data_IF_479945438932
#
_entry.id   IF_479945438932
#
_cell.length_a   1.000
_cell.length_b   1.000
_cell.length_c   1.000
_cell.angle_alpha   90.00
_cell.angle_beta   90.00
_cell.angle_gamma   90.00
#
_symmetry.space_group_name_H-M   'P 1'
#
loop_
_entity.id
_entity.type
_entity.pdbx_description
1 polymer ?
#
# COMPACT_ATOMS: atom_id res chain seq x y z
N UNK A 1 -2.38 -17.01 -8.36
CA UNK A 1 -1.73 -15.17 -8.50
C UNK A 1 -2.49 -14.31 -9.55
N UNK A 2 -2.46 -14.54 -10.71
CA UNK A 2 -3.12 -13.82 -11.53
C UNK A 2 -4.85 -13.42 -11.11
N UNK A 3 -5.90 -14.19 -10.55
CA UNK A 3 -7.30 -14.06 -10.16
C UNK A 3 -7.31 -13.02 -9.18
N UNK A 4 -5.88 -13.32 -8.08
CA UNK A 4 -5.53 -12.58 -6.99
C UNK A 4 -5.55 -10.86 -7.16
N UNK A 5 -5.15 -10.77 -8.06
CA UNK A 5 -4.64 -9.73 -8.64
C UNK A 5 -5.79 -8.67 -9.41
N UNK A 6 -6.56 -9.94 -9.92
CA UNK A 6 -7.15 -9.02 -10.88
C UNK A 6 -8.68 -8.20 -9.85
N UNK A 7 -8.59 -9.56 -9.00
CA UNK A 7 -10.02 -9.20 -7.41
C UNK A 7 -9.49 -8.40 -6.74
N UNK A 8 -7.96 -7.85 -6.66
CA UNK A 8 -7.69 -6.91 -5.71
C UNK A 8 -7.94 -5.69 -6.43
N UNK A 9 -7.30 -5.81 -7.68
CA UNK A 9 -7.77 -4.19 -8.52
C UNK A 9 -9.12 -4.47 -8.69
N UNK A 10 -10.37 -5.36 -8.81
CA UNK A 10 -11.87 -4.83 -8.48
C UNK A 10 -12.56 -4.87 -7.18
N UNK A 11 -11.34 -5.10 -5.70
CA UNK A 11 -11.73 -4.59 -4.67
C UNK A 11 -12.89 -5.85 -4.49
N UNK A 12 -12.98 -6.81 -4.90
CA UNK A 12 -13.62 -8.10 -4.73
C UNK A 12 -13.44 -8.65 -3.70
N UNK A 13 -14.84 -8.68 -2.98
CA UNK A 13 -14.59 -9.00 -1.39
C UNK A 13 -14.20 -10.68 -1.21
N UNK A 14 -14.77 -11.44 -2.12
CA UNK A 14 -14.24 -13.14 -2.10
C UNK A 14 -12.19 -12.90 -2.15
N UNK A 15 -12.22 -12.14 -3.13
CA UNK A 15 -10.73 -12.35 -3.02
C UNK A 15 -9.73 -12.03 -1.80
N UNK A 16 -10.36 -10.73 -1.06
CA UNK A 16 -9.92 -10.50 -0.04
C UNK A 16 -10.07 -11.90 1.15
N UNK A 17 -11.04 -12.17 1.51
CA UNK A 17 -11.27 -13.04 1.62
C UNK A 17 -10.47 -14.61 1.46
N UNK A 18 -10.05 -14.77 0.80
CA UNK A 18 -9.11 -15.91 0.26
C UNK A 18 -8.00 -15.55 0.44
N UNK A 19 -7.37 -14.46 0.11
CA UNK A 19 -6.00 -13.77 0.73
C UNK A 19 -5.90 -13.87 1.99
N UNK A 20 -7.19 -13.56 2.71
CA UNK A 20 -6.74 -13.42 4.24
C UNK A 20 -6.28 -15.03 5.10
N UNK A 21 -6.95 -15.88 4.20
CA UNK A 21 -6.95 -17.75 4.46
C UNK A 21 -5.30 -18.44 3.74
N UNK A 22 -5.04 -17.57 2.79
CA UNK A 22 -3.74 -17.99 2.49
C UNK A 22 -2.50 -17.66 2.78
N UNK A 23 -2.50 -18.25 3.39
CA UNK A 23 -0.16 -17.86 4.45
C UNK A 23 0.68 -17.37 3.13
N UNK A 24 0.52 -18.30 1.64
CA UNK A 24 1.40 -18.43 0.79
C UNK A 24 1.53 -16.83 0.06
N UNK A 25 -0.16 -16.50 0.50
CA UNK A 25 -0.13 -15.18 -0.58
C UNK A 25 0.61 -13.58 0.38
N UNK A 26 1.23 -13.56 1.29
CA UNK A 26 2.26 -12.92 1.76
C UNK A 26 3.32 -12.72 0.90
N UNK A 27 4.17 -13.66 0.49
CA UNK A 27 5.11 -13.32 -0.11
C UNK A 27 4.92 -13.12 -2.11
N UNK A 28 3.61 -13.43 -2.39
CA UNK A 28 3.16 -12.85 -3.16
C UNK A 28 2.75 -11.41 -3.06
N UNK A 29 2.16 -10.96 -2.28
CA UNK A 29 1.94 -9.64 -2.04
C UNK A 29 3.20 -8.42 -1.66
N UNK A 30 4.50 -8.97 -1.30
CA UNK A 30 5.48 -8.01 -1.65
C UNK A 30 5.66 -8.45 -2.82
N UNK A 31 5.82 -9.20 -3.40
CA UNK A 31 5.92 -9.36 -5.09
C UNK A 31 5.00 -7.73 -5.90
N UNK A 32 3.76 -8.60 -5.37
CA UNK A 32 2.82 -6.89 -5.31
C UNK A 32 3.00 -5.57 -5.36
N UNK A 33 3.53 -5.50 -3.87
CA UNK A 33 4.36 -4.20 -3.68
C UNK A 33 5.66 -3.77 -4.53
N UNK A 34 6.86 -4.63 -4.79
CA UNK A 34 7.51 -4.69 -5.28
C UNK A 34 7.41 -3.88 -6.73
N UNK A 35 6.73 -5.06 -7.74
CA UNK A 35 6.37 -4.67 -8.49
C UNK A 35 5.64 -3.19 -8.75
N UNK A 36 4.66 -2.83 -8.02
CA UNK A 36 3.77 -1.38 -7.98
C UNK A 36 4.80 -0.18 -7.65
N UNK A 37 5.97 -0.51 -6.75
CA UNK A 37 7.28 0.15 -6.86
C UNK A 37 7.48 0.91 -7.85
N UNK A 38 8.17 0.09 -8.79
CA UNK A 38 9.12 -0.36 -9.47
C UNK A 38 8.25 0.60 -11.07
N UNK A 39 7.03 -0.11 -11.67
CA UNK A 39 6.21 0.94 -11.80
C UNK A 39 6.25 2.50 -11.41
N UNK A 40 5.73 2.55 -10.47
CA UNK A 40 5.46 4.16 -9.87
C UNK A 40 6.89 4.71 -9.92
N UNK A 41 8.01 4.17 -10.02
CA UNK A 41 9.32 5.17 -10.27
C UNK A 41 9.78 5.11 -11.71
N UNK A 42 9.34 4.17 -12.47
CA UNK A 42 9.34 4.58 -14.13
C UNK A 42 8.39 5.87 -14.57
N UNK A 43 7.02 5.18 -13.80
CA UNK A 43 5.80 6.24 -14.65
C UNK A 43 6.49 7.58 -13.60
N UNK A 44 6.99 7.95 -12.77
CA UNK A 44 6.97 8.94 -11.92
C UNK A 44 8.42 9.33 -12.87
N UNK A 45 9.48 9.19 -13.14
CA UNK A 45 10.19 9.68 -14.04
C UNK A 45 11.59 9.81 -12.94
N UNK A 46 11.72 8.79 -12.00
CA UNK A 46 12.31 8.56 -10.87
C UNK A 46 13.78 7.96 -11.38
N UNK A 47 13.62 7.27 -12.28
CA UNK A 47 14.75 6.53 -13.21
C UNK A 47 15.91 7.37 -14.30
N UNK A 48 14.70 8.49 -14.62
CA UNK A 48 15.57 9.23 -15.52
C UNK A 48 15.80 10.68 -14.81
N UNK A 49 15.30 10.74 -13.59
CA UNK A 49 16.01 11.74 -12.56
C UNK A 49 17.36 12.04 -12.05
N UNK A 50 17.99 12.85 -11.58
CA UNK A 50 19.21 12.75 -11.18
C UNK A 50 19.49 12.58 -10.06
N UNK A 51 18.68 12.27 -9.01
CA UNK A 51 18.41 12.07 -7.52
C UNK A 51 19.00 10.93 -7.85
N UNK A 52 20.29 10.75 -6.74
CA UNK A 52 21.07 9.53 -7.08
C UNK A 52 20.20 8.78 -5.51
N UNK A 53 18.65 8.60 -5.76
CA UNK A 53 18.21 7.32 -5.00
C UNK A 53 18.43 5.70 -5.65
N UNK A 54 19.51 5.11 -5.33
CA UNK A 54 19.68 3.66 -5.59
C UNK A 54 18.87 2.83 -5.49
N UNK A 55 18.63 2.05 -6.72
CA UNK A 55 17.45 1.28 -7.23
C UNK A 55 17.13 0.54 -5.51
N UNK A 56 18.07 -0.36 -4.79
CA UNK A 56 17.72 -1.09 -3.69
C UNK A 56 17.27 -0.19 -2.75
N UNK A 57 17.87 1.04 -2.38
CA UNK A 57 16.81 2.27 -1.16
C UNK A 57 15.46 1.91 -2.08
N UNK A 58 15.28 2.09 -3.15
CA UNK A 58 13.96 2.66 -3.65
C UNK A 58 12.90 1.05 -3.13
N UNK A 59 13.15 -0.08 -3.45
CA UNK A 59 12.84 -1.33 -3.33
C UNK A 59 12.66 -1.54 -1.77
N UNK A 60 13.52 -1.35 -1.33
CA UNK A 60 13.74 -1.28 0.57
C UNK A 60 12.69 -0.01 1.06
N UNK A 61 12.87 0.78 0.79
CA UNK A 61 11.53 1.83 1.29
C UNK A 61 10.20 1.26 0.43
N UNK A 62 9.46 0.97 -0.04
CA UNK A 62 8.63 0.47 -0.56
C UNK A 62 8.20 -0.59 0.18
N UNK A 63 8.90 -1.26 0.74
CA UNK A 63 8.81 -2.84 1.72
C UNK A 63 8.45 -2.23 2.82
N UNK A 64 9.37 -1.32 3.85
CA UNK A 64 8.78 -0.43 5.05
C UNK A 64 8.01 0.19 4.57
N UNK A 65 7.39 0.92 4.06
CA UNK A 65 6.82 2.20 3.43
C UNK A 65 4.90 1.12 3.50
N UNK A 66 5.54 -0.19 2.82
CA UNK A 66 4.25 -1.08 3.21
C UNK A 66 3.99 -1.86 4.35
N UNK A 67 5.30 -2.04 5.32
CA UNK A 67 4.42 -2.57 6.42
C UNK A 67 4.19 -1.70 7.18
N UNK A 68 5.20 -0.25 7.42
CA UNK A 68 4.27 0.57 8.03
C UNK A 68 3.04 0.81 7.96
N UNK A 69 2.46 0.95 6.44
CA UNK A 69 1.18 1.30 6.42
C UNK A 69 0.27 0.21 6.72
N UNK A 70 0.46 -1.21 6.92
CA UNK A 70 0.16 -2.43 7.17
C UNK A 70 -0.26 -2.10 9.13
N UNK A 71 1.01 -1.92 9.56
CA UNK A 71 1.17 -2.03 10.94
C UNK A 71 0.43 -0.72 11.67
N UNK A 72 -0.01 0.60 10.54
CA UNK A 72 -0.69 1.73 11.16
C UNK A 72 -2.53 0.85 10.90
N UNK A 73 -2.66 0.26 9.66
CA UNK A 73 -4.06 0.01 9.78
C UNK A 73 -3.90 -1.61 10.94
N UNK A 74 -3.37 -2.27 11.27
CA UNK A 74 -3.39 -3.17 12.34
C UNK A 74 -4.05 -2.51 13.69
N UNK A 75 -3.18 -1.90 14.18
CA UNK A 75 -3.15 -1.07 15.65
C UNK A 75 -4.40 -0.40 15.25
N UNK A 76 -5.31 0.33 14.25
CA UNK A 76 -6.38 1.07 14.65
C UNK A 76 -7.21 0.12 14.73
N UNK A 77 -7.53 -0.57 13.89
CA UNK A 77 -8.58 -1.34 13.13
C UNK A 77 -8.97 -2.51 14.00
N UNK A 78 -7.78 -3.58 14.74
CA UNK A 78 -7.88 -3.80 15.41
C UNK A 78 -8.03 -3.63 17.15
N UNK A 79 -7.15 -2.32 17.53
CA UNK A 79 -6.96 -1.95 19.20
C UNK A 79 -7.95 -1.65 19.45
N UNK A 80 -8.48 -0.47 18.05
CA UNK A 80 -9.73 0.40 18.58
C UNK A 80 -10.88 0.09 17.96
N UNK A 81 -11.30 -0.04 16.74
CA UNK A 81 -12.16 -0.77 16.26
C UNK A 81 -12.69 -2.64 16.79
N UNK A 82 -11.57 -3.16 17.53
CA UNK A 82 -12.02 -4.36 17.89
C UNK A 82 -12.29 -5.46 16.42
N UNK A 83 -11.50 -5.44 15.43
CA UNK A 83 -11.75 -6.06 13.93
C UNK A 83 -10.39 -7.15 14.31
N UNK A 84 -11.51 -8.44 13.63
CA UNK A 84 -10.97 -9.57 13.51
C UNK A 84 -9.98 -10.17 12.71
N UNK A 85 -8.56 -9.37 13.03
CA UNK A 85 -7.05 -10.07 12.24
C UNK A 85 -6.12 -10.14 12.80
N UNK A 86 -5.13 -10.97 12.00
CA UNK A 86 -3.96 -10.69 12.55
C UNK A 86 -3.09 -10.06 11.69
N UNK A 87 -2.16 -9.19 12.31
CA UNK A 87 -1.18 -8.82 11.49
C UNK A 87 -0.37 -9.05 10.09
N UNK A 88 -0.50 -10.28 10.31
CA UNK A 88 0.05 -11.18 8.89
C UNK A 88 -1.30 -11.08 7.45
N UNK A 89 -2.32 -10.78 8.35
CA UNK A 89 -3.70 -10.87 7.59
C UNK A 89 -3.53 -9.64 6.79
N UNK A 90 -3.75 -8.94 7.82
CA UNK A 90 -3.39 -7.18 7.37
C UNK A 90 -2.75 -6.78 6.18
N UNK A 91 -1.00 -7.05 6.66
CA UNK A 91 0.05 -7.52 5.63
C UNK A 91 -0.63 -7.49 4.28
N UNK A 92 -1.12 -8.94 4.16
CA UNK A 92 -1.00 -9.85 3.02
C UNK A 92 -2.06 -8.96 1.77
N UNK A 93 -3.15 -8.77 2.67
CA UNK A 93 -4.53 -7.96 2.13
C UNK A 93 -4.08 -6.74 1.65
N UNK A 94 -3.50 -6.51 2.12
CA UNK A 94 -2.90 -4.53 1.86
C UNK A 94 -1.87 -4.55 0.61
N UNK A 95 -1.07 -5.58 0.84
CA UNK A 95 0.20 -5.64 0.03
C UNK A 95 -0.78 -6.15 -1.62
N UNK A 96 -1.83 -6.57 -1.75
CA UNK A 96 -2.70 -6.54 -2.85
C UNK A 96 -3.60 -5.99 -3.50
N UNK A 97 -3.85 -4.64 -1.87
CA UNK A 97 -4.86 -3.09 -2.43
C UNK A 97 -3.72 -2.87 -2.91
N UNK A 98 -2.48 -2.70 -2.84
CA UNK A 98 -1.29 -1.54 -3.89
C UNK A 98 -1.10 -1.82 -5.25
N UNK A 99 -2.33 -2.83 -5.80
CA UNK A 99 -2.08 -3.52 -7.12
C UNK A 99 -2.43 -2.38 -8.33
N UNK A 100 -3.50 -1.09 -7.90
CA UNK A 100 -3.69 -0.20 -9.11
C UNK A 100 -2.29 0.55 -9.15
N UNK A 101 -1.32 0.39 -8.34
CA UNK A 101 -0.37 1.27 -8.02
C UNK A 101 0.77 1.33 -9.46
N UNK A 102 0.39 0.00 -9.95
CA UNK A 102 0.90 -0.88 -10.89
C UNK A 102 0.40 0.13 -12.23
N UNK A 103 -0.31 0.83 -12.17
CA UNK A 103 -0.97 1.39 -13.37
C UNK A 103 -0.08 3.05 -13.80
N UNK A 104 0.80 3.46 -12.31
CA UNK A 104 1.45 4.50 -12.73
C UNK A 104 2.17 4.59 -13.50
N UNK A 105 2.95 3.43 -14.12
CA UNK A 105 3.93 3.04 -15.32
C UNK A 105 3.15 4.28 -16.34
N UNK A 106 2.27 4.47 -16.59
CA UNK A 106 1.58 4.96 -17.53
C UNK A 106 1.94 6.74 -17.57
N UNK A 107 2.35 7.14 -16.26
CA UNK A 107 2.45 8.43 -15.93
C UNK A 107 3.32 9.22 -16.70
N UNK A 108 3.91 8.38 -17.39
CA UNK A 108 5.47 8.93 -18.01
C UNK A 108 5.03 9.98 -19.07
N UNK A 109 3.71 10.27 -19.43
CA UNK A 109 3.14 11.11 -20.62
C UNK A 109 3.22 12.52 -19.62
N UNK A 110 3.47 13.17 -20.61
CA UNK A 110 3.54 14.65 -20.00
C UNK A 110 1.81 15.07 -20.39
N UNK A 111 1.80 15.83 -19.41
CA UNK A 111 0.26 16.37 -18.71
C UNK A 111 -0.96 15.29 -18.53
N UNK A 112 -0.85 14.09 -19.31
CA UNK A 112 -1.22 12.79 -19.09
C UNK A 112 -0.64 11.87 -17.66
N UNK A 113 0.14 12.43 -17.38
CA UNK A 113 0.82 11.69 -16.41
C UNK A 113 0.38 12.04 -15.00
N UNK A 114 -0.64 13.08 -14.72
CA UNK A 114 -0.86 13.99 -13.71
C UNK A 114 -2.03 13.04 -13.62
N UNK A 115 -2.89 13.51 -14.19
CA UNK A 115 -4.34 12.54 -14.73
C UNK A 115 -4.35 11.43 -14.14
N UNK A 116 -3.24 10.09 -14.40
CA UNK A 116 -3.51 8.93 -14.25
C UNK A 116 -2.89 8.73 -13.18
N UNK A 117 -1.82 9.77 -12.37
CA UNK A 117 -1.45 9.44 -11.27
C UNK A 117 -2.96 9.79 -9.63
N UNK A 118 -3.54 10.81 -10.25
CA UNK A 118 -4.93 11.39 -9.70
C UNK A 118 -5.88 10.06 -9.66
N UNK A 119 -6.01 9.70 -10.72
CA UNK A 119 -6.77 8.50 -10.80
C UNK A 119 -6.75 7.17 -10.31
N UNK A 120 -4.99 6.96 -10.24
CA UNK A 120 -4.36 5.94 -9.24
C UNK A 120 -4.41 5.65 -7.76
N UNK A 121 -4.50 7.53 -7.58
CA UNK A 121 -4.42 7.72 -5.96
C UNK A 121 -5.91 7.80 -5.75
N UNK A 122 -6.55 8.04 -6.51
CA UNK A 122 -8.43 7.69 -5.89
C UNK A 122 -8.75 6.12 -5.91
N UNK A 123 -8.37 5.43 -6.72
CA UNK A 123 -8.72 4.23 -7.01
C UNK A 123 -7.79 3.16 -5.59
N UNK A 124 -6.10 3.51 -4.75
CA UNK A 124 -5.67 3.26 -4.18
C UNK A 124 -6.27 3.62 -3.00
N UNK A 125 -7.05 4.83 -2.95
CA UNK A 125 -7.77 4.91 -1.60
C UNK A 125 -9.26 3.99 -1.18
N UNK A 126 -9.92 4.12 -2.70
CA UNK A 126 -11.40 3.10 -2.33
C UNK A 126 -10.80 1.44 -2.14
N UNK A 127 -9.16 1.08 -2.49
CA UNK A 127 -9.19 -0.26 -2.58
C UNK A 127 -8.77 -0.37 -1.10
N UNK A 128 -7.54 0.51 -0.39
CA UNK A 128 -7.19 0.21 1.16
C UNK A 128 -8.65 0.73 1.90
N UNK A 129 -9.54 0.98 1.79
CA UNK A 129 -11.04 1.24 2.38
C UNK A 129 -11.36 -0.08 2.33
N UNK A 130 -11.83 -0.56 0.92
CA UNK A 130 -12.52 -2.09 0.55
C UNK A 130 -11.37 -3.25 1.88
N UNK A 131 -9.86 -3.09 1.21
CA UNK A 131 -9.66 -4.10 1.37
C UNK A 131 -8.97 -4.49 3.28
N UNK A 132 -9.52 -2.71 3.74
CA UNK A 132 -9.33 -2.27 5.47
C UNK A 132 -10.82 -3.06 5.56
N UNK A 133 -11.65 -3.11 5.17
CA UNK A 133 -13.02 -3.20 6.12
C UNK A 133 -13.23 -5.06 6.20
N UNK A 134 -12.55 -5.70 4.73
CA UNK A 134 -12.98 -6.62 4.65
C UNK A 134 -11.87 -7.76 5.74
N UNK A 135 -10.65 -7.32 5.18
CA UNK A 135 -9.94 -8.26 6.47
C UNK A 135 -10.00 -7.97 7.76
N UNK A 136 -10.22 -7.35 8.02
CA UNK A 136 -10.58 -6.66 9.65
C UNK A 136 -11.75 -6.89 10.10
N UNK A 137 -12.76 -7.50 9.04
CA UNK A 137 -14.15 -7.91 9.12
C UNK A 137 -15.27 -6.89 10.00
N UNK A 138 -14.74 -5.85 9.11
CA UNK A 138 -15.81 -4.09 10.01
C UNK A 138 -17.12 -4.18 9.78
N UNK A 139 -18.44 -4.20 10.41
CA UNK A 139 -19.43 -4.23 10.04
C UNK A 139 -19.98 -2.84 9.19
N UNK A 140 -19.63 -1.71 10.25
CA UNK A 140 -19.81 -0.39 10.06
C UNK A 140 -18.21 0.20 8.59
N UNK A 141 -18.84 0.47 7.09
CA UNK A 141 -17.98 1.38 6.62
C UNK A 141 -17.18 2.80 7.59
N UNK A 142 -18.21 3.14 8.10
CA UNK A 142 -17.12 4.53 8.83
C UNK A 142 -16.25 3.80 9.55
N UNK A 143 -15.93 2.84 10.10
CA UNK A 143 -15.18 2.40 11.09
C UNK A 143 -13.58 1.98 10.33
N UNK A 144 -13.79 1.58 9.14
CA UNK A 144 -12.87 1.22 7.99
C UNK A 144 -12.33 2.31 7.43
N UNK A 145 -13.51 3.50 7.28
CA UNK A 145 -12.66 4.63 7.05
C UNK A 145 -11.78 5.55 7.69
N UNK A 146 -12.42 5.53 8.93
CA UNK A 146 -11.74 6.24 10.00
C UNK A 146 -10.30 5.36 10.32
N UNK A 147 -9.97 4.09 9.68
CA UNK A 147 -8.92 3.37 9.94
C UNK A 147 -8.14 3.74 8.92
N UNK A 148 -8.57 3.90 7.54
CA UNK A 148 -7.40 4.15 6.88
C UNK A 148 -7.50 5.83 6.70
N UNK A 149 -7.83 6.69 6.88
CA UNK A 149 -7.69 8.01 7.54
C UNK A 149 -6.74 8.44 8.32
N UNK A 150 -6.98 7.73 9.53
CA UNK A 150 -6.58 8.28 10.74
C UNK A 150 -4.80 7.08 10.50
N UNK A 151 -4.98 5.96 9.91
CA UNK A 151 -3.75 5.19 9.29
C UNK A 151 -2.50 5.75 8.69
N UNK A 152 -3.47 6.63 7.86
CA UNK A 152 -2.63 7.45 7.12
C UNK A 152 -1.71 8.62 7.57
N UNK A 153 -2.39 9.18 8.78
CA UNK A 153 -1.46 10.31 9.36
C UNK A 153 -0.61 9.84 10.47
N UNK A 154 -0.95 8.50 11.29
CA UNK A 154 0.45 7.65 11.38
C UNK A 154 1.37 7.14 10.51
N UNK A 155 1.13 6.75 9.79
CA UNK A 155 1.86 6.95 8.52
C UNK A 155 2.76 7.64 8.16
N UNK A 156 2.42 9.02 7.94
CA UNK A 156 2.92 10.04 7.52
C UNK A 156 3.74 10.34 8.65
N UNK A 157 3.62 10.39 9.93
CA UNK A 157 4.30 10.62 11.27
C UNK A 157 5.68 9.33 11.10
N UNK A 158 4.97 8.35 11.07
CA UNK A 158 6.21 7.20 11.07
C UNK A 158 7.12 7.56 9.95
N UNK A 159 6.73 8.10 8.81
CA UNK A 159 7.89 8.61 7.53
C UNK A 159 8.67 9.32 7.83
N UNK A 160 7.93 10.19 8.32
CA UNK A 160 8.66 11.45 8.87
C UNK A 160 10.02 11.22 9.97
N UNK A 161 9.61 10.06 10.82
CA UNK A 161 10.49 9.93 12.02
C UNK A 161 11.23 9.07 11.51
N UNK A 162 10.98 8.34 10.56
CA UNK A 162 12.13 7.24 9.52
C UNK A 162 12.96 8.14 8.80
N UNK A 163 12.95 9.04 7.99
CA UNK A 163 13.68 9.90 7.19
C UNK A 163 13.94 11.33 8.11
N UNK A 164 14.04 11.28 9.49
CA UNK A 164 14.57 12.81 10.30
C UNK A 164 15.59 11.58 10.91
N UNK A 165 15.52 10.41 11.25
CA UNK A 165 16.37 9.24 11.51
C UNK A 165 17.61 8.98 10.72
N UNK A 166 17.48 8.67 9.41
CA UNK A 166 18.30 8.63 8.33
C UNK A 166 19.10 9.51 7.98
N UNK A 167 18.49 11.10 7.81
CA UNK A 167 18.81 11.83 7.94
C UNK A 167 20.21 12.62 8.75
N UNK A 168 19.36 12.16 10.20
CA UNK A 168 20.64 12.40 11.31
C UNK A 168 22.17 11.27 11.12
N UNK A 169 21.79 10.11 10.62
CA UNK A 169 22.48 9.13 10.18
C UNK A 169 23.90 9.60 9.45
N UNK A 170 23.05 10.48 8.21
CA UNK A 170 23.71 10.35 7.00
C UNK A 170 24.55 12.18 7.30
N UNK A 171 24.54 12.51 8.52
CA UNK A 171 24.58 14.11 8.43
C UNK A 171 24.74 14.95 7.82
N UNK A 172 23.24 14.91 8.02
CA UNK A 172 21.70 16.20 6.70
C UNK A 172 21.73 16.43 8.01
#
# INVERSE_FOLDING_TARGET
MKEKVIGALTMSADTYTALKADEKATTQALLVVIMAAICSAIGGGLLASSIPVGFGSLLLWAVVSWLLWADAVYLIGVKVFKGEATMSQVMRVLGFAYAPAAFNIFSFIPLMGIIIQFLVACWLVVSFYFATQHVLALSEGSKAAITVLVGWFIYLIGLGVVISFLGTLAGV
#
